data_IF_266308717301
#
_entry.id   IF_266308717301
#
_cell.length_a   1.000
_cell.length_b   1.000
_cell.length_c   1.000
_cell.angle_alpha   90.00
_cell.angle_beta   90.00
_cell.angle_gamma   90.00
#
_symmetry.space_group_name_H-M   'P 1'
#
loop_
_entity.id
_entity.type
_entity.pdbx_description
1 polymer ?
#
# COMPACT_ATOMS: atom_id res chain seq x y z
N UNK A 1 25.77 -8.68 107.43
CA UNK A 1 26.72 -7.89 105.97
C UNK A 1 26.25 -8.66 105.09
N UNK A 2 25.12 -7.99 103.86
CA UNK A 2 24.25 -8.37 102.79
C UNK A 2 25.46 -8.50 101.72
N UNK A 3 24.97 -9.76 101.09
CA UNK A 3 25.69 -10.36 99.62
C UNK A 3 24.43 -9.61 98.94
N UNK A 4 24.98 -8.91 97.60
CA UNK A 4 23.98 -8.62 96.89
C UNK A 4 23.54 -9.80 95.46
N UNK A 5 22.20 -9.87 95.17
CA UNK A 5 21.63 -10.92 94.38
C UNK A 5 21.90 -10.48 93.14
N UNK A 6 22.99 -11.40 92.01
CA UNK A 6 22.73 -11.35 91.10
C UNK A 6 21.77 -11.79 89.82
N UNK A 7 21.44 -10.44 89.09
CA UNK A 7 20.34 -10.75 88.36
C UNK A 7 20.89 -11.52 86.97
N UNK A 8 20.02 -12.80 87.02
CA UNK A 8 20.10 -13.97 85.03
C UNK A 8 19.61 -13.02 84.32
N UNK A 9 20.04 -12.24 83.61
CA UNK A 9 19.93 -11.70 82.02
C UNK A 9 19.74 -12.58 80.84
N UNK A 10 18.60 -13.60 80.53
CA UNK A 10 17.92 -14.19 78.96
C UNK A 10 18.75 -13.59 78.36
N UNK A 11 19.70 -13.28 77.46
CA UNK A 11 19.68 -13.03 76.14
C UNK A 11 18.86 -13.61 75.27
N UNK A 12 17.72 -13.52 74.82
CA UNK A 12 16.95 -13.84 73.49
C UNK A 12 17.78 -13.94 72.31
N UNK A 13 18.09 -14.68 71.42
CA UNK A 13 19.06 -14.26 70.11
C UNK A 13 17.74 -14.59 69.58
N UNK A 14 17.14 -13.25 68.57
CA UNK A 14 16.81 -13.32 67.76
C UNK A 14 16.97 -13.33 66.60
N UNK A 15 17.01 -14.85 65.87
CA UNK A 15 17.91 -15.06 64.62
C UNK A 15 16.60 -14.41 63.07
N UNK A 16 17.17 -13.37 62.67
CA UNK A 16 16.26 -13.31 62.01
C UNK A 16 16.69 -14.01 60.42
N UNK A 17 16.11 -14.37 59.84
CA UNK A 17 16.09 -15.04 58.33
C UNK A 17 15.07 -13.81 57.73
N UNK A 18 16.63 -13.43 57.25
CA UNK A 18 16.18 -12.09 55.89
C UNK A 18 15.76 -13.68 54.71
N UNK A 19 14.46 -13.49 54.32
CA UNK A 19 13.61 -14.04 53.00
C UNK A 19 14.28 -13.40 52.45
N UNK A 20 15.82 -12.87 51.11
CA UNK A 20 15.85 -12.81 49.88
C UNK A 20 14.74 -13.26 49.02
N UNK A 21 13.95 -12.23 48.51
CA UNK A 21 13.11 -12.84 47.92
C UNK A 21 13.75 -12.90 46.08
N UNK A 22 14.25 -13.97 45.71
CA UNK A 22 14.95 -13.98 44.39
C UNK A 22 14.02 -13.50 43.54
N UNK A 23 14.05 -12.52 42.90
CA UNK A 23 13.67 -11.89 41.30
C UNK A 23 13.87 -12.68 40.64
N UNK A 24 13.17 -13.48 39.76
CA UNK A 24 13.18 -14.12 39.16
C UNK A 24 12.92 -13.30 37.71
N UNK A 25 13.76 -12.67 37.00
CA UNK A 25 13.13 -11.96 35.75
C UNK A 25 11.83 -12.42 35.73
N UNK A 26 10.34 -12.03 34.92
CA UNK A 26 9.51 -12.64 34.07
C UNK A 26 9.96 -12.86 32.99
N UNK A 27 10.02 -14.09 32.71
CA UNK A 27 10.22 -13.97 31.00
C UNK A 27 9.37 -13.65 30.54
N UNK A 28 10.44 -12.41 29.56
CA UNK A 28 9.51 -11.98 28.64
C UNK A 28 9.03 -13.01 27.26
N UNK A 29 7.82 -13.38 27.64
CA UNK A 29 6.89 -14.16 26.90
C UNK A 29 6.98 -13.65 25.62
N UNK A 30 8.28 -13.98 24.61
CA UNK A 30 8.42 -14.24 23.39
C UNK A 30 6.74 -13.79 22.39
N UNK A 31 6.40 -12.72 21.67
CA UNK A 31 5.19 -12.45 21.22
C UNK A 31 5.35 -13.64 20.66
N UNK A 32 4.22 -14.89 20.55
CA UNK A 32 3.92 -15.37 19.49
C UNK A 32 3.68 -14.80 17.99
N UNK A 33 4.32 -15.58 17.13
CA UNK A 33 3.89 -14.42 15.17
C UNK A 33 2.31 -14.74 15.42
N UNK A 34 2.11 -13.44 15.58
CA UNK A 34 0.78 -13.55 15.34
C UNK A 34 0.33 -13.94 14.08
N UNK A 35 -0.51 -14.71 13.98
CA UNK A 35 -0.68 -15.50 12.45
C UNK A 35 -2.03 -14.38 11.72
N UNK A 36 -0.64 -13.98 10.47
CA UNK A 36 -0.69 -13.11 9.85
C UNK A 36 -1.97 -13.54 8.73
N UNK A 37 -3.26 -13.52 8.77
CA UNK A 37 -3.88 -13.62 7.69
C UNK A 37 -3.64 -13.32 6.69
N UNK A 38 -3.05 -14.07 5.47
CA UNK A 38 -3.00 -13.60 4.50
C UNK A 38 -3.99 -12.45 3.65
N UNK A 39 -3.50 -12.01 2.81
CA UNK A 39 -4.18 -10.55 2.58
C UNK A 39 -5.12 -11.32 1.12
N UNK A 40 -5.73 -10.85 0.89
CA UNK A 40 -6.64 -11.49 -0.32
C UNK A 40 -6.61 -10.59 -1.54
N UNK A 41 -6.14 -10.80 -2.27
CA UNK A 41 -6.22 -9.31 -3.54
C UNK A 41 -6.77 -9.58 -4.86
N UNK A 42 -7.51 -8.88 -5.23
CA UNK A 42 -8.33 -8.92 -6.62
C UNK A 42 -7.30 -7.76 -7.31
N UNK A 43 -7.06 -8.81 -8.75
CA UNK A 43 -6.69 -7.78 -9.71
C UNK A 43 -7.89 -7.83 -10.43
N UNK A 44 -8.09 -6.32 -10.91
CA UNK A 44 -9.22 -6.08 -11.95
C UNK A 44 -8.94 -5.39 -12.90
N UNK A 45 -9.03 -5.93 -14.30
CA UNK A 45 -8.15 -6.47 -15.84
C UNK A 45 -8.91 -6.02 -16.79
N UNK A 46 -8.21 -6.40 -18.39
CA UNK A 46 -8.80 -6.89 -19.43
C UNK A 46 -9.17 -6.34 -20.07
N UNK A 47 -9.09 -4.63 -20.32
CA UNK A 47 -9.27 -3.99 -20.72
C UNK A 47 -7.94 -3.90 -22.15
N UNK A 48 -8.20 -4.19 -23.58
CA UNK A 48 -7.56 -4.26 -24.50
C UNK A 48 -6.90 -2.92 -25.25
N UNK A 49 -5.71 -2.46 -25.11
CA UNK A 49 -5.40 -1.11 -25.68
C UNK A 49 -3.44 -1.56 -25.97
N UNK A 50 -3.53 -1.20 -27.49
CA UNK A 50 -1.89 -1.58 -27.94
C UNK A 50 -0.96 -0.88 -27.28
N UNK A 51 -1.34 -0.35 -26.31
CA UNK A 51 -0.07 0.60 -26.05
C UNK A 51 0.19 -0.26 -24.40
N UNK A 52 -0.97 -0.54 -23.78
CA UNK A 52 -1.30 -1.49 -22.15
C UNK A 52 -1.31 -2.84 -22.54
N UNK A 53 -0.44 -3.92 -22.73
CA UNK A 53 -0.99 -5.40 -22.93
C UNK A 53 -0.81 -5.96 -21.83
N UNK A 54 -1.95 -5.86 -20.66
CA UNK A 54 -2.12 -6.62 -19.78
C UNK A 54 -2.22 -7.49 -19.68
N UNK A 55 -2.60 -8.53 -20.73
CA UNK A 55 -1.76 -9.93 -20.76
C UNK A 55 -0.32 -10.39 -20.95
N UNK A 56 0.37 -9.70 -20.70
CA UNK A 56 2.23 -9.74 -20.52
C UNK A 56 1.97 -9.02 -19.38
N UNK A 57 1.78 -7.80 -18.87
CA UNK A 57 2.06 -7.05 -17.41
C UNK A 57 1.04 -7.43 -15.93
N UNK A 58 -0.25 -8.18 -16.12
CA UNK A 58 -0.93 -8.73 -15.16
C UNK A 58 -0.09 -9.66 -14.63
N UNK A 59 0.93 -11.14 -15.37
CA UNK A 59 1.16 -12.01 -14.73
C UNK A 59 2.56 -11.99 -13.81
N UNK A 60 3.41 -10.60 -14.41
CA UNK A 60 3.80 -10.48 -13.66
C UNK A 60 3.97 -9.28 -12.29
N UNK A 61 2.75 -8.85 -12.68
CA UNK A 61 2.41 -7.67 -10.94
C UNK A 61 1.74 -9.13 -10.33
N UNK A 62 1.19 -10.12 -11.09
CA UNK A 62 0.89 -11.15 -9.88
C UNK A 62 1.93 -12.05 -8.75
N UNK A 63 2.62 -12.52 -10.02
CA UNK A 63 3.92 -12.77 -9.44
C UNK A 63 5.03 -11.70 -8.47
N UNK A 64 4.86 -10.41 -8.57
CA UNK A 64 5.67 -9.90 -7.72
C UNK A 64 4.62 -9.35 -6.28
N UNK A 65 3.32 -9.34 -6.35
CA UNK A 65 2.53 -9.39 -5.05
C UNK A 65 2.79 -10.70 -4.46
N UNK A 66 2.18 -11.82 -5.49
CA UNK A 66 2.38 -13.34 -4.44
C UNK A 66 4.26 -13.69 -3.94
N UNK A 67 5.08 -12.63 -4.11
CA UNK A 67 6.78 -13.28 -3.85
C UNK A 67 7.01 -13.66 -2.56
N UNK A 68 6.97 -13.12 -1.49
CA UNK A 68 6.76 -13.55 -0.04
C UNK A 68 5.62 -14.05 0.35
N UNK A 69 4.64 -14.90 -0.17
CA UNK A 69 3.88 -15.61 0.61
C UNK A 69 2.30 -14.88 1.66
N UNK A 70 2.89 -12.99 1.67
CA UNK A 70 1.61 -13.10 2.49
C UNK A 70 0.50 -12.54 1.59
N UNK A 71 0.63 -12.67 0.34
CA UNK A 71 -0.56 -12.05 -0.43
C UNK A 71 -0.78 -13.76 -1.30
N UNK A 72 -2.22 -13.48 -1.99
CA UNK A 72 -2.57 -14.29 -2.72
C UNK A 72 -3.80 -13.61 -3.58
N UNK A 73 -3.48 -13.56 -5.26
CA UNK A 73 -4.01 -12.97 -5.86
C UNK A 73 -4.69 -13.61 -6.79
N UNK A 74 -5.86 -13.24 -6.77
CA UNK A 74 -6.80 -13.71 -7.95
C UNK A 74 -6.77 -12.97 -9.27
N UNK A 75 -7.13 -13.31 -10.05
CA UNK A 75 -7.43 -12.05 -11.18
C UNK A 75 -8.66 -11.97 -12.13
N UNK A 76 -9.54 -10.99 -12.04
CA UNK A 76 -10.63 -10.85 -13.14
C UNK A 76 -10.47 -10.07 -14.00
N UNK A 77 -10.80 -10.60 -15.57
CA UNK A 77 -10.58 -10.35 -16.77
C UNK A 77 -11.51 -9.70 -17.81
N UNK A 78 -12.49 -9.51 -16.39
CA UNK A 78 -13.85 -8.68 -17.07
C UNK A 78 -14.22 -7.77 -16.70
N UNK A 79 -14.16 -6.38 -16.43
CA UNK A 79 -14.25 -5.34 -15.43
C UNK A 79 -16.40 -5.35 -15.00
N UNK A 80 -16.86 -6.12 -15.75
CA UNK A 80 -18.33 -6.27 -14.87
C UNK A 80 -18.04 -7.33 -13.69
N UNK A 81 -16.82 -7.32 -13.21
CA UNK A 81 -16.95 -8.38 -11.85
C UNK A 81 -17.33 -7.12 -10.90
N UNK A 82 -16.83 -5.87 -11.33
CA UNK A 82 -16.62 -4.32 -10.16
C UNK A 82 -18.41 -4.50 -10.37
N UNK A 83 -19.86 -5.05 -10.72
CA UNK A 83 -20.95 -5.03 -10.32
C UNK A 83 -21.65 -6.37 -9.76
N UNK A 84 -20.87 -6.66 -9.29
CA UNK A 84 -21.09 -8.24 -7.87
C UNK A 84 -20.50 -7.71 -7.15
N UNK A 85 -21.11 -8.57 -6.00
CA UNK A 85 -20.67 -8.61 -4.25
C UNK A 85 -19.26 -9.08 -4.67
N UNK A 86 -18.43 -10.06 -5.36
CA UNK A 86 -17.14 -10.36 -5.84
C UNK A 86 -16.16 -9.54 -5.42
N UNK A 87 -15.98 -8.80 -5.34
CA UNK A 87 -15.12 -7.26 -4.90
C UNK A 87 -14.95 -7.13 -3.25
N UNK A 88 -16.18 -7.29 -2.59
CA UNK A 88 -16.09 -7.42 -1.35
C UNK A 88 -16.11 -8.98 -0.39
N UNK A 89 -15.55 -9.73 -1.41
CA UNK A 89 -14.55 -11.25 -0.53
C UNK A 89 -13.09 -11.10 -0.25
N UNK A 90 -12.68 -9.67 -0.67
CA UNK A 90 -11.00 -9.23 -0.92
C UNK A 90 -10.98 -7.90 -0.13
N UNK A 91 -9.56 -8.10 0.33
CA UNK A 91 -9.16 -6.84 1.26
C UNK A 91 -8.67 -5.74 0.39
N UNK A 92 -7.60 -6.15 -0.84
CA UNK A 92 -7.46 -5.38 -1.37
C UNK A 92 -8.17 -5.48 -3.20
N UNK A 93 -8.51 -4.19 -3.85
CA UNK A 93 -8.64 -4.42 -5.26
C UNK A 93 -7.14 -3.51 -5.55
N UNK A 94 -6.39 -4.31 -6.68
CA UNK A 94 -5.39 -3.62 -7.94
C UNK A 94 -6.17 -3.52 -9.16
N UNK A 95 -6.65 -1.92 -9.56
CA UNK A 95 -7.16 -1.83 -10.99
C UNK A 95 -5.83 -1.33 -11.55
N UNK A 96 -5.51 -2.55 -12.75
CA UNK A 96 -5.10 -2.38 -13.44
C UNK A 96 -5.46 -2.47 -15.09
N UNK A 97 -6.66 -1.03 -15.15
CA UNK A 97 -7.51 -0.90 -16.35
C UNK A 97 -7.08 0.05 -16.49
N UNK A 98 -7.91 0.72 -17.69
CA UNK A 98 -8.57 1.97 -17.97
C UNK A 98 -10.11 1.23 -18.86
N UNK A 99 -10.77 1.92 -18.38
CA UNK A 99 -11.68 1.39 -19.39
C UNK A 99 -12.45 2.74 -20.26
N UNK A 100 -12.69 2.24 -22.03
CA UNK A 100 -12.99 2.56 -23.20
C UNK A 100 -14.10 2.31 -23.30
N UNK A 101 -14.66 1.42 -22.77
CA UNK A 101 -16.00 1.63 -22.95
C UNK A 101 -17.28 2.41 -21.51
N UNK A 102 -17.74 3.68 -21.90
CA UNK A 102 -17.99 4.35 -20.26
C UNK A 102 -19.13 3.44 -19.65
N UNK A 103 -20.05 2.41 -20.34
CA UNK A 103 -20.92 1.52 -20.05
C UNK A 103 -20.06 0.62 -19.65
N UNK A 104 -18.76 0.81 -19.20
CA UNK A 104 -18.36 -1.17 -18.55
C UNK A 104 -16.59 -0.43 -17.78
N UNK A 105 -17.24 -0.48 -16.55
CA UNK A 105 -18.19 -1.33 -15.60
C UNK A 105 -19.48 -0.04 -15.08
N UNK A 106 -19.12 0.86 -16.03
CA UNK A 106 -20.63 1.85 -15.77
C UNK A 106 -20.17 2.62 -14.27
N UNK A 107 -21.69 3.31 -14.18
CA UNK A 107 -21.86 3.78 -12.81
C UNK A 107 -21.76 2.91 -11.61
N UNK A 108 -22.88 1.53 -12.22
CA UNK A 108 -22.86 0.30 -10.85
C UNK A 108 -21.24 0.15 -10.54
N UNK A 109 -20.63 -0.44 -11.43
CA UNK A 109 -19.09 -0.96 -10.78
C UNK A 109 -18.35 0.42 -10.34
N UNK A 110 -18.64 1.46 -10.53
CA UNK A 110 -18.03 2.42 -9.90
C UNK A 110 -18.61 2.85 -8.69
N UNK A 111 -19.87 3.00 -8.27
CA UNK A 111 -20.25 3.12 -7.13
C UNK A 111 -19.90 1.42 -6.07
N UNK A 112 -19.82 0.67 -6.70
CA UNK A 112 -19.39 -0.72 -6.38
C UNK A 112 -18.01 -0.53 -5.53
N UNK A 113 -17.00 0.43 -6.14
CA UNK A 113 -15.55 0.34 -5.87
C UNK A 113 -15.20 1.53 -5.00
N UNK A 114 -16.30 2.68 -5.02
CA UNK A 114 -16.60 3.86 -3.94
C UNK A 114 -16.72 2.92 -2.91
N UNK A 115 -17.86 2.06 -2.82
CA UNK A 115 -18.70 1.55 -1.41
C UNK A 115 -17.49 0.87 -0.84
N UNK A 116 -17.09 -0.38 -1.74
CA UNK A 116 -15.68 -1.42 -1.24
C UNK A 116 -14.12 -0.33 -0.17
N UNK A 117 -13.72 0.89 -0.95
CA UNK A 117 -13.11 1.51 -0.54
C UNK A 117 -13.69 2.27 1.19
N UNK A 118 -14.57 3.16 0.82
CA UNK A 118 -15.28 3.87 2.04
C UNK A 118 -15.53 2.92 2.94
N UNK A 119 -15.75 1.48 3.13
CA UNK A 119 -15.90 0.70 4.10
C UNK A 119 -14.48 0.27 4.25
N UNK A 120 -13.06 0.23 3.98
CA UNK A 120 -12.13 -0.34 4.86
C UNK A 120 -11.38 -0.52 3.79
N UNK A 121 -12.17 -0.94 2.27
CA UNK A 121 -10.71 -1.94 1.56
C UNK A 121 -9.56 -1.35 0.99
N UNK A 122 -8.42 -2.03 0.32
CA UNK A 122 -7.36 -0.93 0.05
C UNK A 122 -7.36 -1.44 -1.44
N UNK A 123 -7.18 0.03 -1.91
CA UNK A 123 -6.91 0.38 -3.71
C UNK A 123 -5.52 0.69 -3.95
N UNK A 124 -5.41 -0.12 -4.90
CA UNK A 124 -3.94 -0.23 -6.11
C UNK A 124 -4.56 0.67 -7.30
N UNK A 125 -3.77 1.22 -7.52
CA UNK A 125 -4.04 1.81 -9.17
C UNK A 125 -2.92 1.80 -9.53
N UNK A 126 -2.50 1.28 -10.71
CA UNK A 126 -1.35 0.63 -11.28
C UNK A 126 -1.30 1.74 -12.96
N UNK A 127 -0.24 2.61 -12.93
CA UNK A 127 0.00 3.09 -14.34
C UNK A 127 -1.35 3.60 -15.10
N UNK A 128 -1.93 3.20 -16.10
CA UNK A 128 -2.97 3.76 -16.96
C UNK A 128 -4.01 3.64 -16.29
N UNK A 129 -4.21 3.29 -15.05
CA UNK A 129 -5.79 2.76 -14.30
C UNK A 129 -5.82 4.86 -13.81
N UNK A 130 -4.98 5.36 -14.27
CA UNK A 130 -5.37 6.95 -13.77
C UNK A 130 -6.08 7.46 -14.57
N UNK A 131 -6.43 6.97 -15.61
CA UNK A 131 -7.66 7.34 -16.57
C UNK A 131 -8.74 6.71 -16.83
N UNK A 132 -8.92 5.60 -16.03
CA UNK A 132 -10.32 4.99 -15.92
C UNK A 132 -11.08 6.19 -15.36
N UNK A 133 -12.70 5.82 -15.79
CA UNK A 133 -13.89 6.66 -15.25
C UNK A 133 -13.64 7.61 -15.68
N UNK A 134 -12.88 8.18 -16.60
CA UNK A 134 -13.68 9.44 -17.14
C UNK A 134 -14.54 9.94 -17.48
N UNK A 135 -15.57 9.43 -18.04
CA UNK A 135 -17.04 9.72 -17.41
C UNK A 135 -17.61 10.06 -16.15
N UNK A 136 -16.88 9.51 -15.22
CA UNK A 136 -16.64 10.56 -13.85
C UNK A 136 -15.40 10.67 -12.96
N UNK A 137 -14.81 11.47 -14.00
CA UNK A 137 -13.98 12.18 -13.46
C UNK A 137 -13.47 12.74 -12.37
N UNK A 138 -14.92 13.61 -12.01
CA UNK A 138 -15.01 14.71 -10.87
C UNK A 138 -15.08 13.78 -9.50
N UNK A 139 -15.79 12.43 -9.40
CA UNK A 139 -15.98 11.96 -8.45
C UNK A 139 -14.78 10.21 -8.45
N UNK A 140 -13.84 10.41 -9.34
CA UNK A 140 -13.34 9.43 -9.29
C UNK A 140 -11.62 9.84 -9.21
N UNK A 141 -11.53 11.44 -9.14
CA UNK A 141 -10.33 12.43 -8.87
C UNK A 141 -10.26 12.14 -7.30
N UNK A 142 -11.69 12.19 -6.80
CA UNK A 142 -11.76 11.65 -4.80
C UNK A 142 -11.11 11.12 -4.27
N UNK A 143 -11.20 9.32 -5.39
CA UNK A 143 -10.88 8.29 -5.11
C UNK A 143 -9.05 8.19 -5.34
N UNK A 144 -9.12 8.52 -6.32
CA UNK A 144 -7.84 8.29 -7.22
C UNK A 144 -6.36 9.16 -6.65
N UNK A 145 -7.00 10.34 -6.34
CA UNK A 145 -5.93 11.33 -5.70
C UNK A 145 -5.40 12.26 -7.25
N UNK A 146 -5.47 11.67 -8.27
CA UNK A 146 -4.43 12.07 -9.25
C UNK A 146 -5.11 11.57 -10.21
N UNK A 147 -5.69 12.42 -11.89
CA UNK A 147 -6.03 11.58 -12.93
C UNK A 147 -5.70 12.05 -13.85
N UNK A 148 -5.87 11.23 -14.90
CA UNK A 148 -5.08 11.73 -16.29
C UNK A 148 -6.28 12.68 -17.03
N UNK A 149 -6.33 13.66 -17.79
CA UNK A 149 -6.57 14.54 -18.53
C UNK A 149 -6.61 14.52 -19.78
N UNK A 150 -7.06 13.98 -20.95
CA UNK A 150 -6.61 14.03 -22.18
C UNK A 150 -6.54 15.73 -22.94
N UNK A 151 -6.96 16.95 -22.20
CA UNK A 151 -6.21 18.20 -22.32
C UNK A 151 -5.06 18.08 -21.73
N UNK A 152 -4.31 18.18 -20.88
CA UNK A 152 -2.68 18.23 -20.54
C UNK A 152 -1.99 17.15 -21.47
N UNK A 153 -0.64 17.28 -21.29
CA UNK A 153 0.41 16.25 -21.31
C UNK A 153 0.34 15.17 -20.39
N UNK A 154 0.17 14.23 -21.41
CA UNK A 154 -0.13 12.69 -20.37
C UNK A 154 1.36 12.60 -19.54
N UNK A 155 2.24 12.05 -20.59
CA UNK A 155 3.72 11.51 -19.95
C UNK A 155 5.10 12.22 -20.95
N UNK A 156 6.01 12.21 -20.11
CA UNK A 156 6.99 11.88 -21.10
C UNK A 156 7.62 11.01 -22.13
N UNK A 157 8.18 11.28 -23.40
CA UNK A 157 8.66 9.72 -23.90
C UNK A 157 8.66 8.86 -23.51
N UNK A 158 8.38 7.50 -23.58
CA UNK A 158 8.75 6.23 -22.94
C UNK A 158 10.56 6.14 -23.07
N UNK A 159 10.77 5.80 -22.06
CA UNK A 159 12.22 6.11 -21.82
C UNK A 159 13.09 5.50 -20.75
N UNK A 160 13.94 5.64 -20.44
CA UNK A 160 14.30 5.46 -18.61
C UNK A 160 14.98 6.97 -18.24
N UNK A 161 14.10 6.61 -17.03
CA UNK A 161 13.90 8.10 -15.86
C UNK A 161 14.61 7.43 -14.50
N UNK A 162 14.95 8.51 -13.66
CA UNK A 162 15.60 8.19 -12.26
C UNK A 162 13.95 8.51 -11.41
N UNK A 163 14.08 7.71 -10.68
CA UNK A 163 12.46 7.92 -9.34
C UNK A 163 13.30 7.89 -7.80
N UNK A 164 13.23 9.11 -7.47
CA UNK A 164 13.51 9.34 -6.00
C UNK A 164 12.32 9.31 -5.04
N UNK A 165 13.04 8.37 -4.12
CA UNK A 165 12.43 8.34 -2.92
C UNK A 165 11.97 9.36 -2.09
N UNK A 166 10.94 10.21 -1.62
CA UNK A 166 10.77 11.60 -0.92
C UNK A 166 10.60 11.40 0.32
N UNK A 167 9.69 10.33 0.70
CA UNK A 167 9.77 9.70 2.23
C UNK A 167 10.02 8.68 2.18
N UNK A 168 11.32 7.78 2.36
CA UNK A 168 11.92 7.04 3.21
C UNK A 168 11.38 6.36 4.62
N UNK A 169 10.52 7.07 5.28
CA UNK A 169 10.46 6.38 6.30
C UNK A 169 8.58 5.80 7.02
N UNK A 170 7.97 6.09 5.47
CA UNK A 170 6.69 5.82 5.19
C UNK A 170 6.49 3.93 5.07
N UNK A 171 5.91 3.28 5.86
CA UNK A 171 5.67 1.80 5.56
C UNK A 171 6.05 1.09 4.21
N UNK A 172 5.33 1.45 2.90
CA UNK A 172 5.56 1.38 1.67
C UNK A 172 7.19 1.55 0.69
N UNK A 173 7.57 2.29 1.28
CA UNK A 173 8.73 3.01 1.34
C UNK A 173 10.18 2.88 1.84
N UNK A 174 9.79 2.50 3.70
CA UNK A 174 11.09 2.00 4.04
C UNK A 174 12.19 0.60 3.27
N UNK A 175 13.72 2.07 3.28
CA UNK A 175 14.40 0.56 3.13
C UNK A 175 14.88 0.64 1.67
N UNK A 176 13.88 1.35 0.31
CA UNK A 176 13.99 2.00 -0.64
C UNK A 176 14.99 2.78 -0.83
N UNK A 177 15.19 2.89 -2.07
CA UNK A 177 16.28 4.05 -2.49
C UNK A 177 15.98 4.36 -3.81
N UNK A 178 16.95 5.36 -4.54
CA UNK A 178 16.52 5.88 -5.77
C UNK A 178 17.23 5.19 -6.61
N UNK A 179 16.45 4.47 -7.94
CA UNK A 179 16.14 3.87 -9.15
C UNK A 179 16.41 4.16 -10.08
N UNK A 180 16.51 3.40 -11.20
CA UNK A 180 16.52 3.85 -12.70
C UNK A 180 14.67 2.71 -13.36
N UNK A 181 14.16 3.73 -13.73
CA UNK A 181 13.55 2.47 -14.48
C UNK A 181 12.97 3.12 -15.91
N UNK A 182 12.89 1.54 -16.56
CA UNK A 182 12.33 2.16 -18.16
C UNK A 182 10.48 1.89 -18.53
N UNK A 183 10.02 3.64 -18.52
CA UNK A 183 8.70 3.65 -18.49
C UNK A 183 8.12 4.85 -19.23
N UNK A 184 6.95 4.93 -18.93
CA UNK A 184 6.66 6.49 -19.11
C UNK A 184 6.30 7.35 -18.31
N UNK A 185 7.17 8.57 -18.18
CA UNK A 185 6.72 9.34 -16.87
C UNK A 185 5.50 10.37 -17.03
N UNK A 186 4.54 9.71 -16.54
CA UNK A 186 3.58 10.43 -16.09
C UNK A 186 3.38 12.03 -15.61
N UNK A 187 3.03 13.00 -16.48
CA UNK A 187 2.79 14.09 -16.10
C UNK A 187 1.43 14.75 -16.32
N UNK A 188 1.41 15.82 -15.16
CA UNK A 188 0.06 16.50 -15.79
C UNK A 188 -0.71 15.85 -14.96
N UNK A 189 -0.88 14.81 -14.47
CA UNK A 189 -2.41 14.11 -13.73
C UNK A 189 -3.03 15.69 -13.09
N UNK A 190 -4.42 15.46 -13.23
CA UNK A 190 -4.89 16.66 -12.82
C UNK A 190 -5.65 16.14 -10.97
N UNK A 191 -6.17 17.08 -10.56
CA UNK A 191 -6.96 17.05 -8.93
C UNK A 191 -6.10 17.46 -7.60
N UNK A 192 -7.42 18.04 -7.18
CA UNK A 192 -6.35 18.90 -5.84
C UNK A 192 -6.90 18.25 -4.20
N UNK A 193 -7.63 16.77 -4.29
CA UNK A 193 -7.45 16.09 -3.53
C UNK A 193 -6.03 15.80 -2.74
N UNK A 194 -6.30 15.89 -1.46
CA UNK A 194 -4.59 15.44 -0.56
C UNK A 194 -4.27 14.57 -0.73
N UNK A 195 -2.71 14.50 -1.35
CA UNK A 195 -1.89 12.84 -1.21
C UNK A 195 -1.13 13.54 -0.67
N UNK A 196 -0.39 12.37 0.13
CA UNK A 196 0.79 11.94 0.46
C UNK A 196 2.31 11.84 -0.72
N UNK A 197 2.75 12.37 -1.06
CA UNK A 197 3.54 12.08 -2.24
C UNK A 197 5.10 11.03 -1.55
N UNK A 198 5.51 9.69 -2.07
CA UNK A 198 6.11 8.46 -1.70
C UNK A 198 7.48 8.89 -2.73
N UNK A 199 7.05 9.19 -3.73
CA UNK A 199 8.31 8.82 -4.89
C UNK A 199 7.94 9.96 -5.84
N UNK A 200 8.93 10.74 -6.60
CA UNK A 200 9.07 11.58 -7.37
C UNK A 200 9.82 10.90 -8.95
N UNK A 201 9.62 11.56 -10.16
CA UNK A 201 10.96 11.63 -10.89
C UNK A 201 10.51 12.87 -11.67
N UNK A 202 11.80 13.38 -11.90
CA UNK A 202 11.83 14.91 -12.93
C UNK A 202 11.64 14.54 -14.21
N UNK A 203 10.49 15.65 -15.23
CA UNK A 203 10.26 15.43 -16.11
C UNK A 203 11.70 15.80 -16.93
N UNK A 204 11.90 15.24 -18.34
CA UNK A 204 13.07 15.63 -19.16
C UNK A 204 12.71 16.42 -20.37
N UNK A 205 11.27 16.95 -20.37
CA UNK A 205 10.17 17.76 -21.22
C UNK A 205 10.37 19.37 -20.33
N UNK A 206 10.05 19.44 -19.25
CA UNK A 206 9.70 20.57 -18.61
C UNK A 206 10.82 21.17 -17.65
N UNK A 207 11.81 19.95 -16.84
CA UNK A 207 12.09 19.80 -15.36
C UNK A 207 11.20 20.04 -14.31
N UNK A 208 10.28 20.05 -14.82
CA UNK A 208 9.31 19.66 -13.10
C UNK A 208 9.32 18.19 -12.45
N UNK A 209 9.21 18.30 -11.30
CA UNK A 209 9.13 17.18 -10.73
C UNK A 209 7.63 16.30 -10.12
N UNK A 210 7.79 15.39 -10.92
CA UNK A 210 5.94 14.63 -10.94
C UNK A 210 5.49 13.64 -9.78
N UNK A 211 4.88 13.13 -9.09
CA UNK A 211 4.47 12.19 -8.16
C UNK A 211 4.63 11.28 -9.29
N UNK A 212 5.20 10.00 -8.85
CA UNK A 212 5.38 8.73 -9.21
C UNK A 212 4.60 7.78 -8.15
N UNK A 213 4.51 7.95 -7.03
CA UNK A 213 4.21 6.86 -6.11
C UNK A 213 3.28 7.70 -5.29
N UNK A 214 2.36 7.64 -4.71
CA UNK A 214 1.79 8.52 -3.46
C UNK A 214 0.57 7.32 -3.11
N UNK A 215 0.11 8.09 -2.11
CA UNK A 215 -1.09 7.39 -0.85
C UNK A 215 -1.84 8.71 -0.50
N UNK A 216 -2.74 8.01 -0.24
CA UNK A 216 -4.41 9.16 0.22
C UNK A 216 -5.32 8.18 1.09
N UNK A 217 -5.71 8.55 1.89
CA UNK A 217 -7.04 8.29 2.50
C UNK A 217 -7.89 8.42 1.99
N UNK A 218 -9.72 7.42 1.89
CA UNK A 218 -10.70 7.95 1.84
C UNK A 218 -11.43 7.03 2.27
N UNK A 219 -11.97 7.97 3.81
CA UNK A 219 -13.09 7.57 4.82
C UNK A 219 -12.12 6.53 5.47
N UNK A 220 -12.53 5.16 5.37
CA UNK A 220 -11.98 3.91 6.30
C UNK A 220 -10.66 3.44 5.11
N UNK A 221 -11.13 3.61 4.22
CA UNK A 221 -10.16 3.29 3.10
C UNK A 221 -8.61 3.79 2.95
N UNK A 222 -7.91 2.79 2.32
CA UNK A 222 -6.38 3.54 2.02
C UNK A 222 -6.39 3.24 0.49
N UNK A 223 -5.56 4.26 -0.03
CA UNK A 223 -5.65 4.20 -1.60
C UNK A 223 -3.53 4.12 -1.97
N UNK A 224 -3.34 3.65 -2.68
CA UNK A 224 -1.74 3.84 -2.93
C UNK A 224 -1.84 3.52 -4.49
N UNK A 225 -1.58 4.89 -4.98
CA UNK A 225 -1.55 4.99 -6.99
C UNK A 225 0.00 4.69 -6.76
N UNK A 226 0.51 4.31 -7.59
CA UNK A 226 2.18 4.06 -8.69
C UNK A 226 1.29 4.75 -10.00
N UNK A 227 2.35 5.61 -10.38
CA UNK A 227 1.79 5.88 -11.93
C UNK A 227 2.80 4.82 -13.10
N UNK A 228 3.65 4.01 -12.18
CA UNK A 228 4.61 2.76 -13.35
C UNK A 228 3.98 2.44 -13.10
N UNK A 229 4.76 1.56 -14.64
CA UNK A 229 3.74 0.05 -14.82
C UNK A 229 3.60 -0.07 -16.07
N UNK A 230 4.05 0.66 -17.30
CA UNK A 230 3.61 1.11 -18.90
C UNK A 230 3.88 -0.47 -19.69
N UNK A 231 4.98 -1.51 -19.15
CA UNK A 231 5.32 -2.55 -19.41
C UNK A 231 6.09 -3.38 -18.74
N UNK A 232 6.28 -4.46 -18.98
CA UNK A 232 7.27 -5.97 -18.17
C UNK A 232 8.28 -5.56 -18.10
N UNK A 233 9.30 -4.06 -18.52
CA UNK A 233 10.60 -3.91 -18.16
C UNK A 233 10.36 -2.37 -16.95
N UNK A 234 9.12 -1.37 -16.64
CA UNK A 234 8.75 -1.61 -15.58
C UNK A 234 8.85 -1.85 -14.15
N UNK A 235 8.24 -3.36 -14.58
CA UNK A 235 8.17 -4.15 -13.14
C UNK A 235 9.76 -4.79 -12.91
N UNK A 236 10.68 -5.14 -14.15
CA UNK A 236 11.80 -5.67 -13.69
C UNK A 236 12.67 -4.56 -13.17
N UNK A 237 12.75 -3.58 -12.80
CA UNK A 237 13.39 -2.79 -11.81
C UNK A 237 13.68 -3.29 -10.98
N UNK A 238 15.01 -3.55 -10.27
CA UNK A 238 15.14 -3.69 -8.53
C UNK A 238 14.56 -2.91 -7.58
N UNK A 239 14.08 -3.71 -6.34
CA UNK A 239 13.49 -3.01 -5.80
C UNK A 239 13.57 -3.24 -4.49
#
# INVERSE_FOLDING_TARGET
>A
MTAPRLKCFSVVLLIALSLQSLNVPAEEKAAQPQDQSVVRCLIVTGEDYPGHKWQETTPVLKLALEQNGQIKVDVADDLKVLRTDRPFQYDVLVMHFKNYDPNVPGREGFDTLQKFVRQGGGLVLVHFACGAFQEFKDDFVKLAGRVWDPQLRGHDPHGTFRVQIVDSEHPITRGMKEFETIDELYTCLTGDTPIHVLATAKSKVDEKDYPMAFVLKVEKGRVFHSVLGHDVKAFASPQ
#
